data_IF_801836495138
#
_entry.id   IF_801836495138
#
_cell.length_a   1.000
_cell.length_b   1.000
_cell.length_c   1.000
_cell.angle_alpha   90.00
_cell.angle_beta   90.00
_cell.angle_gamma   90.00
#
_symmetry.space_group_name_H-M   'P 1'
#
loop_
_entity.id
_entity.type
_entity.pdbx_description
1 polymer ?
#
# COMPACT_ATOMS: atom_id res chain seq x y z
N UNK A 1 6.07 7.88 -15.86
CA UNK A 1 5.99 8.68 -14.81
C UNK A 1 5.68 10.12 -15.73
N UNK A 2 4.20 10.88 -14.83
CA UNK A 2 3.76 12.15 -15.25
C UNK A 2 3.28 12.89 -14.41
N UNK A 3 4.08 14.22 -14.52
CA UNK A 3 3.86 15.44 -13.20
C UNK A 3 2.71 16.30 -13.57
N UNK A 4 1.66 15.99 -12.60
CA UNK A 4 0.60 17.17 -13.00
C UNK A 4 0.67 18.38 -11.97
N UNK A 5 0.22 19.40 -12.89
CA UNK A 5 0.09 20.71 -12.08
C UNK A 5 -1.05 20.91 -12.05
N UNK A 6 -1.46 21.45 -11.13
CA UNK A 6 -2.68 22.35 -10.61
C UNK A 6 -2.91 23.80 -10.04
N UNK A 7 -3.58 24.38 -10.11
CA UNK A 7 -3.60 25.85 -9.82
C UNK A 7 -4.82 26.06 -9.51
N UNK A 8 -5.15 27.12 -7.99
CA UNK A 8 -6.18 27.66 -8.26
C UNK A 8 -6.55 29.11 -8.29
N UNK A 9 -7.69 29.31 -9.09
CA UNK A 9 -7.69 30.77 -9.62
C UNK A 9 -9.07 31.54 -8.96
N UNK A 10 -9.12 32.17 -8.30
CA UNK A 10 -9.98 32.90 -7.55
C UNK A 10 -9.97 34.41 -8.29
N UNK A 11 -11.05 35.42 -7.55
CA UNK A 11 -11.32 36.63 -7.84
C UNK A 11 -9.92 37.50 -6.95
N UNK A 12 -9.70 37.32 -6.25
CA UNK A 12 -8.53 37.41 -5.46
C UNK A 12 -7.50 37.78 -5.77
N UNK A 13 -6.63 36.57 -6.75
CA UNK A 13 -5.69 36.14 -7.08
C UNK A 13 -5.36 34.68 -7.56
N UNK A 14 -4.14 34.29 -7.99
CA UNK A 14 -3.59 32.42 -7.98
C UNK A 14 -2.69 32.40 -7.66
N UNK A 15 -3.74 30.96 -6.50
CA UNK A 15 -2.65 30.06 -5.70
C UNK A 15 -1.16 29.86 -6.05
N UNK A 16 -0.29 29.46 -5.40
CA UNK A 16 0.82 28.68 -5.86
C UNK A 16 0.41 27.63 -6.56
N UNK A 17 1.48 27.02 -7.42
CA UNK A 17 1.67 25.93 -8.62
C UNK A 17 1.83 24.97 -7.67
N UNK A 18 0.52 23.81 -7.45
CA UNK A 18 1.14 22.29 -6.93
C UNK A 18 1.31 21.80 -8.21
N UNK A 19 2.44 20.39 -7.86
CA UNK A 19 3.17 19.83 -8.47
C UNK A 19 3.18 18.34 -8.14
N UNK A 20 2.63 17.24 -8.88
CA UNK A 20 2.35 15.98 -7.80
C UNK A 20 2.97 15.44 -9.14
N UNK A 21 4.03 14.53 -9.04
CA UNK A 21 4.71 12.92 -9.69
C UNK A 21 3.54 12.16 -9.85
N UNK A 22 3.03 11.63 -10.59
CA UNK A 22 2.11 10.19 -10.96
C UNK A 22 2.93 9.34 -11.59
N UNK A 23 3.32 8.11 -10.92
CA UNK A 23 3.66 6.46 -11.04
C UNK A 23 2.53 6.12 -11.50
N UNK A 24 2.65 5.75 -13.23
CA UNK A 24 1.55 5.00 -13.94
C UNK A 24 1.79 3.49 -13.54
N UNK A 25 0.88 2.58 -13.42
CA UNK A 25 0.90 1.06 -13.82
C UNK A 25 -0.18 0.65 -13.97
N UNK A 26 -0.16 -0.74 -14.11
CA UNK A 26 -1.48 -1.76 -14.16
C UNK A 26 -2.53 -1.33 -13.18
N UNK A 27 -1.83 -1.30 -12.27
CA UNK A 27 -3.18 -0.83 -11.35
C UNK A 27 -3.77 0.75 -10.86
N UNK A 28 -3.32 1.59 -11.39
CA UNK A 28 -3.60 3.27 -11.42
C UNK A 28 -5.32 2.88 -11.93
N UNK A 29 -5.70 3.73 -11.29
CA UNK A 29 -7.10 4.46 -11.27
C UNK A 29 -7.87 2.86 -11.18
N UNK A 30 -7.61 1.81 -11.03
CA UNK A 30 -8.30 0.49 -11.11
C UNK A 30 -9.76 0.24 -10.07
N UNK A 31 -10.29 -0.35 -10.19
CA UNK A 31 -11.59 -0.37 -9.19
C UNK A 31 -10.20 -1.53 -7.64
N UNK A 32 -10.39 -1.35 -6.88
CA UNK A 32 -10.37 -1.52 -5.43
C UNK A 32 -11.38 -2.20 -4.61
N UNK A 33 -11.34 -3.59 -3.71
CA UNK A 33 -12.02 -3.65 -2.94
C UNK A 33 -11.24 -3.74 -1.33
N UNK A 34 -11.97 -3.26 -0.56
CA UNK A 34 -11.03 -3.76 0.52
C UNK A 34 -11.50 -4.72 1.28
N UNK A 35 -11.07 -6.29 1.50
CA UNK A 35 -11.24 -7.18 2.31
C UNK A 35 -11.57 -7.14 3.79
N UNK A 36 -10.68 -6.24 4.29
CA UNK A 36 -10.54 -6.21 5.77
C UNK A 36 -10.54 -4.61 6.31
N UNK A 37 -11.26 -3.93 7.22
CA UNK A 37 -11.40 -2.79 7.27
C UNK A 37 -10.32 -1.93 7.60
N UNK A 38 -10.17 -0.67 6.62
CA UNK A 38 -9.02 0.28 6.74
C UNK A 38 -9.31 1.08 8.28
N UNK A 39 -8.34 1.79 8.73
CA UNK A 39 -8.54 2.30 10.05
C UNK A 39 -9.08 3.46 10.15
N UNK A 40 -10.00 3.61 10.76
CA UNK A 40 -11.13 5.20 10.68
C UNK A 40 -10.13 6.52 10.86
N UNK A 41 -9.07 6.40 11.71
CA UNK A 41 -8.36 7.55 12.02
C UNK A 41 -7.55 7.91 10.78
N UNK A 42 -6.91 7.15 10.25
CA UNK A 42 -6.05 7.14 8.52
C UNK A 42 -6.52 6.73 7.11
N UNK A 43 -8.21 6.81 7.26
CA UNK A 43 -8.59 6.42 6.00
C UNK A 43 -8.91 6.92 4.51
N UNK A 44 -8.53 8.76 5.14
CA UNK A 44 -8.37 9.66 4.31
C UNK A 44 -9.19 9.55 3.03
N UNK A 45 -9.53 9.07 1.82
CA UNK A 45 -9.26 9.08 0.53
C UNK A 45 -10.16 7.84 0.41
N UNK A 46 -9.80 6.50 1.41
CA UNK A 46 -10.14 5.22 1.60
C UNK A 46 -8.84 4.08 1.05
N UNK A 47 -9.61 3.02 0.41
CA UNK A 47 -8.79 2.17 -0.37
C UNK A 47 -8.44 2.20 -1.30
N UNK A 48 -9.01 3.34 -2.25
CA UNK A 48 -8.58 3.99 -3.32
C UNK A 48 -7.18 4.53 -4.02
N UNK A 49 -6.55 5.15 -2.11
CA UNK A 49 -5.45 5.52 -2.07
C UNK A 49 -4.57 4.36 -2.61
N UNK A 50 -4.71 3.29 -2.78
CA UNK A 50 -3.73 2.12 -2.69
C UNK A 50 -3.52 2.40 -4.57
N UNK A 51 -4.12 2.75 -5.58
CA UNK A 51 -4.36 2.71 -6.65
C UNK A 51 -4.08 3.77 -7.40
N UNK A 52 -4.05 5.30 -6.57
CA UNK A 52 -4.22 6.32 -7.54
C UNK A 52 -2.82 7.31 -7.58
N UNK A 53 -1.45 6.05 -7.74
CA UNK A 53 -0.70 6.38 -7.98
C UNK A 53 -0.02 7.69 -7.81
N UNK A 54 0.00 8.08 -6.64
CA UNK A 54 0.46 9.06 -5.70
C UNK A 54 1.22 8.32 -4.72
N UNK A 55 2.52 8.31 -4.96
CA UNK A 55 3.59 8.07 -3.35
C UNK A 55 3.89 8.83 -2.06
N UNK A 56 3.40 8.35 -1.14
CA UNK A 56 3.87 9.25 0.04
C UNK A 56 5.07 9.34 0.23
N UNK A 57 5.22 10.06 1.14
CA UNK A 57 6.64 10.50 1.67
C UNK A 57 6.58 9.99 3.48
N UNK A 58 7.99 10.25 4.05
CA UNK A 58 8.00 9.69 5.54
C UNK A 58 6.78 10.06 6.34
N UNK A 59 5.92 11.64 5.97
CA UNK A 59 4.88 11.59 6.94
C UNK A 59 3.44 11.53 6.36
N UNK A 60 3.81 10.17 7.36
CA UNK A 60 2.16 9.42 6.94
C UNK A 60 1.16 10.45 7.40
N UNK A 61 1.26 11.47 7.87
CA UNK A 61 -0.23 12.27 8.08
C UNK A 61 -0.33 13.15 6.88
N UNK A 62 0.00 12.86 5.76
CA UNK A 62 -0.45 13.33 4.46
C UNK A 62 -1.65 13.41 3.85
N UNK A 63 -2.30 11.97 4.04
CA UNK A 63 -3.23 11.57 3.09
C UNK A 63 -2.65 10.64 2.10
N UNK A 64 -1.80 10.36 1.80
CA UNK A 64 -0.94 9.74 0.70
C UNK A 64 -0.96 8.27 1.24
N UNK A 65 -1.65 8.40 2.71
CA UNK A 65 -0.98 6.84 3.53
C UNK A 65 -2.48 6.16 4.21
N UNK A 66 -2.78 5.13 4.23
CA UNK A 66 -4.03 4.21 4.83
C UNK A 66 -3.28 3.32 5.29
N UNK A 67 -3.90 3.35 6.65
CA UNK A 67 -3.62 1.80 7.94
C UNK A 67 -4.18 1.20 8.12
N UNK A 68 -3.54 -0.27 8.54
CA UNK A 68 -4.47 -1.02 9.17
C UNK A 68 -3.90 -1.24 10.37
N UNK A 69 -4.93 -2.20 11.38
CA UNK A 69 -4.06 -1.93 12.80
C UNK A 69 -5.20 -3.01 13.70
N UNK A 70 -5.13 -4.47 13.85
CA UNK A 70 -5.31 -5.33 14.66
C UNK A 70 -5.87 -6.15 13.05
N UNK A 71 -5.55 -6.02 12.45
CA UNK A 71 -6.04 -6.63 10.91
C UNK A 71 -5.03 -6.61 10.21
N UNK A 72 -5.50 -7.82 8.83
CA UNK A 72 -4.30 -7.63 7.60
C UNK A 72 -4.79 -6.39 6.85
N UNK A 73 -4.20 -6.06 5.99
CA UNK A 73 -4.27 -5.32 4.58
C UNK A 73 -4.58 -6.17 3.65
N UNK A 74 -6.05 -6.60 3.64
CA UNK A 74 -6.22 -7.28 1.81
C UNK A 74 -7.02 -6.86 1.03
N UNK A 75 -6.83 -6.89 0.34
CA UNK A 75 -7.09 -6.02 -1.14
C UNK A 75 -7.55 -6.98 -2.41
N UNK A 76 -8.55 -6.38 -3.28
CA UNK A 76 -8.91 -6.84 -4.83
C UNK A 76 -8.83 -6.39 -5.65
N UNK A 77 -7.78 -6.04 -6.60
CA UNK A 77 -7.99 -4.96 -7.93
C UNK A 77 -8.70 -5.52 -9.02
N UNK A 78 -9.31 -5.01 -9.63
CA UNK A 78 -10.20 -5.26 -10.40
C UNK A 78 -9.71 -4.64 -11.67
N UNK A 79 -8.88 -5.22 -12.72
CA UNK A 79 -8.48 -4.25 -14.00
C UNK A 79 -9.62 -4.45 -14.94
N UNK A 80 -10.46 -4.89 -14.94
CA UNK A 80 -11.96 -4.83 -15.51
C UNK A 80 -11.60 -5.66 -16.84
N UNK A 81 -10.63 -6.02 -17.34
CA UNK A 81 -10.33 -6.80 -18.04
C UNK A 81 -8.94 -7.90 -17.74
N UNK A 82 -8.75 -9.09 -18.55
CA UNK A 82 -7.36 -9.55 -18.15
C UNK A 82 -6.47 -8.76 -18.88
N UNK A 83 -5.07 -8.91 -17.78
CA UNK A 83 -3.75 -8.10 -18.10
C UNK A 83 -2.85 -8.82 -17.89
N UNK A 84 -1.79 -8.93 -18.34
CA UNK A 84 -0.13 -8.96 -18.17
C UNK A 84 0.34 -8.41 -17.46
N UNK A 85 0.89 -9.64 -16.19
CA UNK A 85 1.77 -8.92 -15.21
C UNK A 85 2.83 -10.01 -14.54
N UNK A 86 4.11 -9.33 -14.16
CA UNK A 86 4.60 -10.21 -13.45
C UNK A 86 5.27 -10.19 -12.16
N UNK A 87 4.62 -8.18 -11.50
CA UNK A 87 5.87 -7.68 -10.87
C UNK A 87 4.34 -7.16 -10.21
N UNK A 88 4.46 -6.99 -8.72
CA UNK A 88 3.71 -6.39 -7.75
C UNK A 88 4.60 -5.83 -6.59
N UNK A 89 4.49 -4.50 -6.41
CA UNK A 89 5.36 -3.95 -5.70
C UNK A 89 4.61 -2.98 -4.16
N UNK A 90 5.06 -3.16 -3.22
CA UNK A 90 3.91 -2.29 -2.16
C UNK A 90 5.13 -1.94 -1.22
N UNK A 91 4.99 -0.41 -0.88
CA UNK A 91 5.61 0.46 -0.44
C UNK A 91 4.78 0.91 1.29
N UNK A 92 5.57 0.46 2.19
CA UNK A 92 5.29 0.79 3.88
C UNK A 92 5.97 1.50 4.52
N UNK A 93 5.34 2.48 5.04
CA UNK A 93 6.14 3.21 5.88
C UNK A 93 6.52 3.17 7.38
N UNK A 94 7.57 3.39 7.55
CA UNK A 94 8.19 2.66 9.25
C UNK A 94 8.75 3.74 10.28
N UNK A 95 7.79 3.67 11.50
CA UNK A 95 8.25 4.80 12.38
C UNK A 95 7.56 4.46 13.88
N UNK A 96 8.56 3.45 13.97
CA UNK A 96 8.76 2.56 15.39
C UNK A 96 7.78 3.68 16.97
N UNK A 97 8.75 4.59 16.77
CA UNK A 97 8.06 5.72 17.77
C UNK A 97 6.56 5.55 18.13
N UNK A 98 5.86 5.86 16.52
CA UNK A 98 4.46 6.03 16.46
C UNK A 98 3.71 4.39 16.50
N UNK A 99 4.71 3.11 16.66
CA UNK A 99 4.20 1.98 16.56
C UNK A 99 3.61 1.46 14.83
N UNK A 100 4.32 2.28 13.98
CA UNK A 100 4.45 1.74 12.99
C UNK A 100 5.67 1.06 12.44
N UNK A 101 5.01 -0.18 12.19
CA UNK A 101 6.26 -1.51 11.62
C UNK A 101 5.95 -1.57 10.37
N UNK A 102 6.92 -2.31 9.75
CA UNK A 102 6.88 -2.73 8.58
C UNK A 102 5.96 -4.42 8.13
N UNK A 103 5.41 -4.55 7.11
CA UNK A 103 4.92 -5.91 6.91
C UNK A 103 5.68 -7.13 7.47
N UNK A 104 5.03 -8.45 8.55
CA UNK A 104 5.73 -9.40 8.04
C UNK A 104 5.60 -10.63 7.72
N UNK A 105 4.23 -10.48 6.52
CA UNK A 105 4.40 -10.99 5.07
C UNK A 105 3.92 -10.30 4.30
N UNK A 106 3.88 -10.51 2.74
CA UNK A 106 3.29 -10.28 1.96
C UNK A 106 3.09 -11.38 0.67
N UNK A 107 1.66 -11.28 0.31
CA UNK A 107 1.32 -12.48 -0.80
C UNK A 107 0.38 -11.90 -1.69
N UNK A 108 0.79 -12.25 -3.05
CA UNK A 108 0.16 -11.80 -4.51
C UNK A 108 -0.89 -13.37 -4.75
N UNK A 109 -2.00 -12.89 -4.86
CA UNK A 109 -2.72 -13.78 -5.84
C UNK A 109 -3.65 -13.41 -6.93
N UNK A 110 -4.23 -14.47 -7.69
CA UNK A 110 -4.47 -14.02 -8.80
C UNK A 110 -5.83 -14.73 -9.12
N UNK A 111 -6.57 -13.97 -9.75
CA UNK A 111 -8.29 -14.87 -10.16
C UNK A 111 -8.45 -14.35 -11.72
N UNK A 112 -9.34 -14.72 -12.42
CA UNK A 112 -10.18 -14.65 -13.57
C UNK A 112 -11.46 -14.34 -13.07
N UNK A 113 -12.14 -15.33 -12.07
CA UNK A 113 -13.51 -14.88 -12.00
C UNK A 113 -13.79 -13.65 -10.84
N UNK A 114 -12.23 -13.53 -9.81
CA UNK A 114 -12.67 -13.00 -8.52
C UNK A 114 -12.89 -13.69 -7.27
N UNK A 115 -13.26 -15.24 -7.07
CA UNK A 115 -13.87 -16.08 -6.13
C UNK A 115 -12.53 -16.74 -6.02
N UNK A 116 -11.93 -17.23 -7.09
CA UNK A 116 -11.08 -18.50 -6.88
C UNK A 116 -9.90 -17.63 -7.27
N UNK A 117 -8.39 -17.93 -5.91
CA UNK A 117 -7.54 -17.33 -6.29
C UNK A 117 -6.49 -18.11 -6.26
N UNK A 118 -5.29 -17.93 -6.88
CA UNK A 118 -4.25 -18.99 -6.81
C UNK A 118 -3.04 -18.11 -6.52
N UNK A 119 -2.76 -18.63 -5.59
CA UNK A 119 -1.21 -17.62 -5.31
C UNK A 119 -0.19 -17.65 -6.02
N UNK A 120 0.54 -16.84 -6.81
CA UNK A 120 1.34 -16.66 -7.43
C UNK A 120 2.90 -16.35 -6.67
N UNK A 121 2.99 -15.33 -5.69
CA UNK A 121 4.32 -14.84 -4.98
C UNK A 121 3.64 -15.02 -3.35
N UNK A 122 4.70 -15.04 -2.45
CA UNK A 122 4.67 -14.90 -1.03
C UNK A 122 6.02 -14.91 -0.55
N UNK A 123 6.44 -13.56 0.35
CA UNK A 123 7.49 -13.27 1.00
C UNK A 123 7.58 -12.94 2.60
N UNK A 124 8.36 -13.43 3.28
CA UNK A 124 7.90 -13.28 4.79
C UNK A 124 9.11 -12.53 5.09
N UNK A 125 9.17 -11.45 6.26
CA UNK A 125 10.01 -10.25 6.61
C UNK A 125 10.01 -11.03 8.12
N UNK A 126 10.94 -10.53 8.69
CA UNK A 126 11.37 -11.19 9.41
C UNK A 126 10.74 -10.06 10.94
N UNK A 127 11.01 -10.44 12.01
CA UNK A 127 10.68 -8.98 12.94
C UNK A 127 11.28 -7.96 13.19
N UNK A 128 10.91 -6.57 13.18
CA UNK A 128 12.01 -5.30 13.03
C UNK A 128 12.81 -5.59 13.91
N UNK A 129 13.34 -4.85 14.31
CA UNK A 129 14.83 -4.71 15.15
C UNK A 129 15.05 -3.34 15.88
N UNK A 130 15.66 -3.15 16.96
CA UNK A 130 15.90 -1.60 17.25
C UNK A 130 16.57 -0.73 16.11
N UNK A 131 17.87 -1.85 15.29
CA UNK A 131 18.41 -0.81 14.28
C UNK A 131 18.38 -0.58 13.41
N UNK A 132 16.82 -1.52 12.43
CA UNK A 132 16.30 -1.27 11.46
C UNK A 132 15.78 0.23 11.31
N UNK A 133 15.97 1.19 10.59
CA UNK A 133 15.75 2.54 10.33
C UNK A 133 14.56 2.61 10.04
N UNK A 134 13.96 3.95 10.76
CA UNK A 134 12.51 4.40 10.49
C UNK A 134 12.76 5.18 8.90
N UNK A 135 12.34 4.29 8.09
CA UNK A 135 11.98 4.83 6.66
C UNK A 135 11.39 4.25 5.77
N UNK A 136 10.64 4.42 4.79
CA UNK A 136 10.34 3.93 3.60
C UNK A 136 10.72 2.24 3.34
N UNK A 137 9.73 1.48 3.25
CA UNK A 137 10.03 0.18 3.09
C UNK A 137 9.33 -0.74 1.26
N UNK A 138 10.36 -0.89 0.66
CA UNK A 138 9.79 -1.43 -0.74
C UNK A 138 9.39 -2.74 -0.68
N UNK A 139 8.66 -3.04 -0.95
CA UNK A 139 9.09 -4.84 -1.35
C UNK A 139 8.82 -5.03 -2.57
N UNK A 140 9.18 -5.64 -3.29
CA UNK A 140 8.62 -5.76 -4.65
C UNK A 140 8.97 -7.94 -4.44
N UNK A 141 7.32 -8.36 -5.33
CA UNK A 141 7.30 -9.34 -5.56
C UNK A 141 7.05 -9.75 -7.43
N UNK A 142 8.33 -10.47 -7.31
CA UNK A 142 8.30 -10.84 -8.67
C UNK A 142 8.05 -12.39 -9.17
N UNK A 143 7.14 -12.50 -9.85
CA UNK A 143 7.20 -14.20 -10.34
C UNK A 143 6.90 -14.23 -11.85
N UNK A 144 6.69 -15.25 -12.42
CA UNK A 144 6.26 -16.10 -13.49
C UNK A 144 5.42 -14.44 -14.39
N UNK A 145 5.52 -14.16 -15.54
CA UNK A 145 4.31 -13.83 -15.73
C UNK A 145 3.16 -14.56 -15.99
N UNK A 146 1.92 -14.01 -15.54
CA UNK A 146 0.46 -14.47 -15.73
C UNK A 146 -0.32 -13.67 -16.50
N UNK A 147 -1.94 -14.17 -17.10
CA UNK A 147 -2.55 -13.77 -17.23
C UNK A 147 -4.05 -13.41 -16.37
N UNK A 148 -4.26 -12.35 -15.52
CA UNK A 148 -5.90 -12.30 -14.98
C UNK A 148 -6.22 -11.07 -14.72
N UNK A 149 -7.62 -11.02 -14.44
CA UNK A 149 -8.47 -9.64 -14.12
C UNK A 149 -8.66 -9.44 -13.09
N UNK A 150 -8.05 -9.53 -12.02
CA UNK A 150 -8.18 -9.89 -10.52
C UNK A 150 -7.18 -10.33 -9.86
N UNK A 151 -6.83 -9.26 -9.30
CA UNK A 151 -4.82 -9.26 -8.35
C UNK A 151 -5.56 -9.10 -6.75
N UNK A 152 -5.84 -10.41 -5.98
CA UNK A 152 -5.54 -10.08 -4.31
C UNK A 152 -4.00 -9.52 -4.16
N UNK A 153 -3.83 -8.68 -3.40
CA UNK A 153 -2.79 -8.72 -2.37
C UNK A 153 -2.93 -8.95 -1.04
N UNK A 154 -2.24 -9.28 -0.21
CA UNK A 154 -2.49 -9.16 1.38
C UNK A 154 -0.99 -9.53 2.07
N UNK A 155 -1.21 -8.17 3.16
CA UNK A 155 0.30 -8.36 3.92
C UNK A 155 -0.07 -8.08 4.71
N UNK A 156 0.85 -8.68 5.85
CA UNK A 156 0.52 -9.03 7.26
C UNK A 156 1.25 -8.00 8.38
N UNK A 157 0.31 -7.22 9.31
CA UNK A 157 1.08 -6.42 10.19
C UNK A 157 1.84 -6.79 10.87
N UNK A 158 3.13 -6.08 12.07
CA UNK A 158 3.12 -7.03 13.17
C UNK A 158 2.36 -6.98 14.39
N UNK A 159 1.69 -8.19 14.62
CA UNK A 159 0.46 -8.28 15.74
C UNK A 159 1.24 -7.95 17.01
N UNK A 160 3.00 -8.20 17.30
CA UNK A 160 3.06 -8.39 18.72
C UNK A 160 4.62 -7.82 18.46
N UNK A 161 4.58 -6.62 18.74
CA UNK A 161 5.60 -5.51 18.73
C UNK A 161 6.77 -6.27 19.68
N UNK A 162 7.88 -6.21 19.01
CA UNK A 162 9.24 -7.09 19.68
C UNK A 162 9.34 -6.42 21.39
N UNK A 163 9.85 -7.42 22.11
CA UNK A 163 10.48 -7.00 23.40
C UNK A 163 11.06 -5.72 23.33
N UNK A 164 11.98 -5.46 22.60
CA UNK A 164 12.78 -4.19 23.47
C UNK A 164 12.33 -2.84 22.90
N UNK A 165 10.87 -3.01 22.03
CA UNK A 165 10.21 -1.77 22.17
C UNK A 165 8.96 -1.45 23.86
N UNK A 166 8.96 -0.18 23.60
CA UNK A 166 8.10 0.00 24.46
C UNK A 166 6.33 -0.63 24.37
N UNK A 167 5.96 -0.62 23.30
CA UNK A 167 4.63 -0.99 23.65
C UNK A 167 4.63 -2.73 22.96
N UNK A 168 5.70 -3.13 23.52
CA UNK A 168 6.19 -4.72 23.59
C UNK A 168 4.50 -5.59 23.45
N UNK A 169 4.42 -6.53 22.83
CA UNK A 169 3.10 -7.60 22.83
C UNK A 169 1.98 -6.90 22.67
N UNK A 170 1.76 -5.56 22.13
CA UNK A 170 0.87 -4.91 20.84
C UNK A 170 0.80 -4.93 20.02
N UNK A 171 -0.04 -4.97 18.88
CA UNK A 171 0.12 -4.82 17.29
C UNK A 171 0.29 -3.54 17.15
N UNK A 172 0.94 -3.97 16.29
CA UNK A 172 1.82 -2.04 15.52
C UNK A 172 0.69 -2.01 14.15
N UNK A 173 0.76 -0.68 13.77
CA UNK A 173 -0.12 -0.40 12.25
C UNK A 173 0.30 -0.38 11.42
N UNK A 174 0.33 -0.86 10.43
CA UNK A 174 0.86 -0.84 9.19
C UNK A 174 0.36 -0.05 8.35
N UNK A 175 1.19 1.00 7.15
CA UNK A 175 1.00 1.82 7.03
C UNK A 175 1.13 1.53 5.16
N UNK A 176 0.49 1.89 4.35
CA UNK A 176 0.73 1.51 2.78
C UNK A 176 0.24 2.49 2.27
N UNK A 177 1.16 3.09 1.32
CA UNK A 177 0.96 3.98 0.14
C UNK A 177 0.00 3.70 -1.19
N UNK A 178 0.92 2.52 -1.68
CA UNK A 178 1.01 2.38 -3.06
C UNK A 178 0.52 1.30 -3.52
N UNK A 179 -0.05 0.35 -4.23
CA UNK A 179 0.28 -1.36 -5.00
C UNK A 179 0.30 -0.73 -6.07
N UNK A 180 1.58 -1.09 -6.83
CA UNK A 180 2.04 -1.11 -8.38
C UNK A 180 2.14 -2.56 -8.86
N UNK A 181 1.39 -2.15 -10.19
CA UNK A 181 1.54 -3.75 -10.92
C UNK A 181 2.26 -3.77 -12.41
N UNK A 182 3.07 -4.23 -12.61
CA UNK A 182 4.00 -4.01 -13.99
C UNK A 182 3.99 -5.43 -14.69
#
# INVERSE_FOLDING_TARGET
KCTGKAMAIRPTGKSRIVKEDIAFSKSTSKKITALQPVNKQYEFAGISTLVDGLKGNRNYKTGRWIAFYKNDMEAVIDFGQPADFSKVTLTTNVEKGDWIFDARSISVAVSEDGENFKQVASEEYPAMTLDNPNQLYQHVLSFEPVKARYLKVLAKPEYNIPSWHGGKGNPAFLFVDEITVD
#
